data_IF_885605658272
#
_entry.id   IF_885605658272
#
_cell.length_a   1.000
_cell.length_b   1.000
_cell.length_c   1.000
_cell.angle_alpha   90.00
_cell.angle_beta   90.00
_cell.angle_gamma   90.00
#
_symmetry.space_group_name_H-M   'P 1'
#
loop_
_entity.id
_entity.type
_entity.pdbx_description
1 polymer ?
#
# COMPACT_ATOMS: atom_id res chain seq x y z
N UNK A 1 0.05 4.04 22.43
CA UNK A 1 0.42 3.14 21.86
C UNK A 1 1.53 2.65 22.58
N UNK A 2 0.64 1.35 23.51
CA UNK A 2 0.48 0.48 24.28
C UNK A 2 1.25 -0.61 24.29
N UNK A 3 2.72 -0.88 23.07
CA UNK A 3 2.90 -2.24 22.91
C UNK A 3 4.48 -1.76 23.31
N UNK A 4 4.47 -2.80 24.12
CA UNK A 4 6.23 -3.37 24.59
C UNK A 4 7.44 -3.80 23.61
N UNK A 5 6.91 -4.16 22.07
CA UNK A 5 8.08 -4.13 21.35
C UNK A 5 7.42 -3.96 19.89
N UNK A 6 8.08 -4.91 19.04
CA UNK A 6 7.77 -4.95 17.61
C UNK A 6 7.81 -6.57 16.93
N UNK A 7 7.03 -6.81 16.43
CA UNK A 7 7.17 -8.09 15.42
C UNK A 7 7.97 -7.85 14.13
N UNK A 8 9.01 -8.08 13.65
CA UNK A 8 9.30 -8.20 12.25
C UNK A 8 8.95 -9.59 11.23
N UNK A 9 8.50 -9.50 10.68
CA UNK A 9 7.68 -10.06 9.46
C UNK A 9 8.36 -10.42 8.21
N UNK A 10 9.32 -9.51 7.92
CA UNK A 10 10.45 -9.79 6.91
C UNK A 10 11.34 -11.05 7.45
N UNK A 11 11.17 -11.91 6.76
CA UNK A 11 12.25 -12.94 6.63
C UNK A 11 13.74 -12.14 7.30
N UNK A 12 14.55 -13.11 8.29
CA UNK A 12 15.63 -13.05 8.49
C UNK A 12 16.80 -12.57 7.24
N UNK A 13 17.42 -11.59 7.35
CA UNK A 13 18.59 -11.51 6.39
C UNK A 13 19.58 -12.67 6.47
N UNK A 14 20.14 -13.14 5.79
CA UNK A 14 21.42 -14.10 5.34
C UNK A 14 22.46 -14.18 6.54
N UNK A 15 22.80 -13.51 6.97
CA UNK A 15 23.47 -12.94 8.79
C UNK A 15 23.00 -12.79 9.84
N UNK A 16 21.05 -13.01 9.94
CA UNK A 16 20.56 -12.48 10.90
C UNK A 16 20.83 -13.98 12.19
N UNK A 17 21.72 -13.95 13.18
CA UNK A 17 21.41 -15.20 13.99
C UNK A 17 20.15 -15.59 14.60
N UNK A 18 19.02 -14.79 14.68
CA UNK A 18 17.82 -14.84 15.68
C UNK A 18 16.95 -15.32 13.90
N UNK A 19 16.24 -16.43 14.22
CA UNK A 19 14.64 -16.69 12.92
C UNK A 19 13.87 -15.77 13.21
N UNK A 20 13.38 -15.18 12.12
CA UNK A 20 11.60 -14.30 12.72
C UNK A 20 10.70 -15.21 13.12
N UNK A 21 9.61 -14.59 13.77
CA UNK A 21 8.66 -15.08 14.41
C UNK A 21 7.85 -16.46 13.14
N UNK A 22 8.17 -15.66 12.33
CA UNK A 22 7.57 -16.44 10.89
C UNK A 22 7.99 -17.56 10.85
N UNK A 23 9.41 -17.56 10.27
CA UNK A 23 10.47 -18.62 10.54
C UNK A 23 10.32 -20.24 11.36
N UNK A 24 9.98 -19.40 13.02
CA UNK A 24 10.30 -20.45 14.30
C UNK A 24 9.05 -21.20 14.04
N UNK A 25 7.79 -20.55 13.66
CA UNK A 25 6.85 -21.05 13.73
C UNK A 25 6.78 -22.23 12.54
N UNK A 26 6.91 -22.06 11.19
CA UNK A 26 6.91 -23.11 10.17
C UNK A 26 7.93 -24.13 10.30
N UNK A 27 8.99 -23.94 11.21
CA UNK A 27 10.29 -24.96 11.18
C UNK A 27 9.56 -25.80 12.89
N UNK A 28 9.13 -24.96 13.95
CA UNK A 28 8.71 -25.77 15.16
C UNK A 28 7.02 -26.45 15.36
N UNK A 29 6.07 -25.61 14.17
CA UNK A 29 5.16 -26.12 14.64
C UNK A 29 4.69 -26.45 13.00
N UNK A 30 5.48 -26.92 11.98
CA UNK A 30 4.80 -27.43 10.81
C UNK A 30 3.80 -26.39 9.71
N UNK A 31 4.02 -25.16 10.31
CA UNK A 31 2.84 -24.07 10.21
C UNK A 31 2.65 -23.40 8.59
N UNK A 32 2.21 -23.70 7.65
CA UNK A 32 2.58 -22.92 6.18
C UNK A 32 3.49 -21.43 6.78
N UNK A 33 4.43 -21.27 5.61
CA UNK A 33 5.29 -19.99 5.28
C UNK A 33 4.25 -19.04 4.85
N UNK A 34 3.10 -18.97 5.30
CA UNK A 34 2.13 -17.22 5.14
C UNK A 34 1.80 -17.08 6.58
N UNK A 35 1.05 -15.66 6.17
CA UNK A 35 0.04 -14.80 7.25
C UNK A 35 -0.46 -13.92 6.44
N UNK A 36 -1.40 -13.49 7.29
CA UNK A 36 -2.41 -12.56 6.62
C UNK A 36 -2.65 -11.29 7.89
N UNK A 37 -2.80 -9.96 7.09
CA UNK A 37 -3.14 -8.87 7.74
C UNK A 37 -4.33 -8.20 7.19
N UNK A 38 -5.51 -7.93 8.16
CA UNK A 38 -6.32 -7.57 8.04
C UNK A 38 -6.04 -6.37 8.96
N UNK A 39 -6.02 -4.82 8.41
CA UNK A 39 -5.81 -4.18 9.72
C UNK A 39 -7.07 -3.20 9.63
N UNK A 40 -7.51 -2.22 10.55
CA UNK A 40 -8.80 -1.58 10.90
C UNK A 40 -8.21 -0.79 11.67
N UNK A 41 -9.04 0.56 11.89
CA UNK A 41 -8.44 1.97 12.93
C UNK A 41 -9.02 1.40 14.35
N UNK A 42 -9.78 0.26 14.95
CA UNK A 42 -10.41 -0.33 15.79
C UNK A 42 -9.74 -1.72 16.53
N UNK A 43 -10.16 -3.01 15.53
CA UNK A 43 -10.13 -4.29 15.87
C UNK A 43 -9.25 -4.90 14.23
N UNK A 44 -8.14 -4.69 14.24
CA UNK A 44 -7.50 -5.80 12.94
C UNK A 44 -7.40 -7.02 13.34
N UNK A 45 -7.06 -7.97 12.21
CA UNK A 45 -6.93 -9.46 12.30
C UNK A 45 -5.53 -9.75 11.77
N UNK A 46 -4.76 -10.53 12.62
CA UNK A 46 -3.20 -11.00 12.14
C UNK A 46 -3.34 -12.50 12.52
N UNK A 47 -3.43 -13.38 10.87
CA UNK A 47 -3.03 -15.06 11.06
C UNK A 47 -2.03 -15.00 10.46
N UNK A 48 -1.64 -16.88 11.15
CA UNK A 48 -0.29 -17.44 10.99
C UNK A 48 -0.38 -18.13 10.52
N UNK A 49 0.48 -19.21 9.83
CA UNK A 49 0.15 -20.31 8.83
C UNK A 49 -0.60 -20.86 8.48
N UNK A 50 -1.71 -19.96 8.30
CA UNK A 50 -2.85 -20.60 7.69
C UNK A 50 -2.24 -20.80 5.75
N UNK A 51 -2.89 -21.29 4.84
CA UNK A 51 -3.27 -21.48 3.35
C UNK A 51 -4.03 -20.80 2.94
N UNK A 52 -3.94 -20.08 2.14
CA UNK A 52 -5.19 -18.67 1.01
C UNK A 52 -5.50 -20.13 0.26
N UNK A 53 -6.97 -19.76 0.19
CA UNK A 53 -7.73 -20.27 -0.76
C UNK A 53 -7.52 -19.22 -1.34
N UNK A 54 -6.31 -19.31 -2.35
CA UNK A 54 -6.67 -18.11 -3.97
C UNK A 54 -7.53 -18.50 -4.58
N UNK A 55 -8.66 -19.65 -5.07
CA UNK A 55 -9.54 -19.68 -6.24
C UNK A 55 -10.44 -18.59 -5.08
N UNK A 56 -10.95 -18.95 -3.83
CA UNK A 56 -12.22 -17.95 -3.18
C UNK A 56 -11.70 -16.64 -3.46
N UNK A 57 -10.64 -16.54 -2.77
CA UNK A 57 -9.85 -15.11 -2.69
C UNK A 57 -10.10 -13.92 -3.84
N UNK A 58 -9.61 -14.98 -5.42
CA UNK A 58 -9.88 -14.48 -6.44
C UNK A 58 -11.46 -14.17 -6.83
N UNK A 59 -12.28 -15.20 -6.46
CA UNK A 59 -13.50 -15.11 -6.90
C UNK A 59 -14.16 -13.68 -6.05
N UNK A 60 -13.59 -13.34 -5.16
CA UNK A 60 -13.61 -12.35 -4.04
C UNK A 60 -13.14 -11.14 -4.91
N UNK A 61 -12.83 -11.02 -5.21
CA UNK A 61 -11.88 -9.89 -6.54
C UNK A 61 -10.67 -9.68 -5.55
N UNK A 62 -9.99 -10.82 -5.12
CA UNK A 62 -8.43 -10.32 -4.34
C UNK A 62 -7.33 -10.24 -5.59
N UNK A 63 -6.40 -9.40 -5.48
CA UNK A 63 -5.21 -9.06 -6.42
C UNK A 63 -3.74 -10.11 -5.83
N UNK A 64 -4.16 -11.12 -6.86
CA UNK A 64 -2.57 -11.43 -6.70
C UNK A 64 -0.87 -10.88 -7.26
N UNK A 65 -0.12 -10.46 -6.32
CA UNK A 65 0.89 -9.75 -6.92
C UNK A 65 2.92 -10.75 -6.65
N UNK A 66 3.24 -10.35 -7.72
CA UNK A 66 4.31 -11.13 -7.02
C UNK A 66 5.60 -10.02 -6.93
N UNK A 67 6.39 -10.68 -5.70
CA UNK A 67 7.45 -9.77 -5.41
C UNK A 67 8.36 -9.96 -6.11
N UNK A 68 9.28 -8.57 -6.08
CA UNK A 68 10.68 -8.83 -7.10
C UNK A 68 11.48 -9.29 -6.55
N UNK A 69 11.64 -10.23 -7.19
CA UNK A 69 12.92 -11.17 -6.69
C UNK A 69 14.72 -10.52 -6.51
N UNK A 70 15.30 -10.44 -5.63
CA UNK A 70 16.55 -9.77 -5.67
C UNK A 70 16.25 -8.62 -5.00
N UNK A 71 15.22 -8.07 -4.12
CA UNK A 71 14.90 -6.92 -3.70
C UNK A 71 15.61 -6.97 -2.06
N UNK A 72 15.80 -6.23 -1.46
CA UNK A 72 17.07 -5.92 -0.35
C UNK A 72 15.48 -6.02 0.83
N UNK A 73 14.42 -5.37 0.47
CA UNK A 73 12.87 -5.87 1.45
C UNK A 73 12.18 -7.28 0.55
N UNK A 74 12.02 -8.34 1.34
CA UNK A 74 11.09 -9.22 0.46
C UNK A 74 9.52 -8.71 0.16
N UNK A 75 9.18 -7.84 0.88
CA UNK A 75 7.64 -7.14 0.55
C UNK A 75 7.74 -6.35 -0.53
N UNK A 76 8.23 -6.42 -1.57
CA UNK A 76 8.87 -5.15 -2.57
C UNK A 76 7.66 -5.72 -3.83
N UNK A 77 7.32 -4.85 -4.77
CA UNK A 77 6.25 -4.63 -5.41
C UNK A 77 6.56 -4.17 -6.81
N UNK A 78 6.28 -4.64 -7.66
CA UNK A 78 7.15 -3.75 -9.05
C UNK A 78 5.20 -2.69 -9.41
N UNK A 79 5.24 -1.84 -8.93
CA UNK A 79 4.60 -0.56 -9.41
C UNK A 79 5.09 0.50 -10.57
N UNK A 80 4.45 -0.32 -12.07
CA UNK A 80 4.63 0.37 -13.07
C UNK A 80 4.64 1.93 -12.53
N UNK A 81 3.36 2.60 -12.35
CA UNK A 81 2.27 3.33 -12.80
C UNK A 81 1.40 3.73 -11.37
N UNK A 82 1.27 5.14 -11.02
CA UNK A 82 -0.20 5.86 -10.43
C UNK A 82 -0.56 6.78 -11.08
N UNK A 83 -2.01 6.15 -11.47
CA UNK A 83 -2.50 7.29 -11.64
C UNK A 83 -3.76 7.73 -10.97
N UNK A 84 -4.20 9.22 -11.68
CA UNK A 84 -5.26 9.70 -10.64
C UNK A 84 -6.06 10.06 -10.92
N UNK A 85 -7.42 9.99 -10.41
CA UNK A 85 -8.82 10.42 -10.81
C UNK A 85 -8.70 11.66 -11.01
N UNK A 86 -10.32 12.46 -11.65
CA UNK A 86 -10.67 13.63 -11.42
C UNK A 86 -11.42 13.94 -10.22
N UNK A 87 -11.65 14.91 -10.12
CA UNK A 87 -12.69 15.01 -8.74
C UNK A 87 -14.50 15.29 -9.24
N UNK A 88 -15.46 14.80 -8.07
CA UNK A 88 -17.04 14.85 -8.58
C UNK A 88 -17.02 14.17 -9.77
N UNK A 89 -18.03 14.96 -10.93
CA UNK A 89 -18.14 14.10 -12.42
C UNK A 89 -16.92 12.99 -12.87
N UNK A 90 -16.26 13.84 -12.56
CA UNK A 90 -14.93 13.27 -13.79
C UNK A 90 -14.21 12.25 -12.72
N UNK A 91 -14.61 11.80 -11.08
CA UNK A 91 -14.55 10.52 -10.28
C UNK A 91 -14.63 9.46 -11.09
N UNK A 92 -13.37 8.25 -11.16
CA UNK A 92 -13.25 7.84 -12.19
C UNK A 92 -12.84 7.61 -13.74
N UNK A 93 -12.41 8.75 -13.94
CA UNK A 93 -11.30 8.69 -15.25
C UNK A 93 -10.21 8.91 -14.60
N UNK A 94 -9.28 7.98 -15.09
CA UNK A 94 -7.96 8.36 -14.24
C UNK A 94 -7.12 8.52 -15.42
N UNK A 95 -5.98 8.96 -15.39
CA UNK A 95 -4.87 10.04 -16.17
C UNK A 95 -3.70 9.49 -15.38
N UNK A 96 -2.16 9.44 -16.37
CA UNK A 96 -1.03 8.91 -15.95
C UNK A 96 -0.58 10.84 -15.45
N UNK A 97 0.35 10.50 -14.37
CA UNK A 97 0.95 11.94 -13.88
C UNK A 97 2.72 11.62 -14.97
N UNK A 98 2.67 10.83 -16.10
CA UNK A 98 3.58 11.20 -16.46
C UNK A 98 4.93 11.33 -16.34
N UNK A 99 5.33 10.39 -15.15
CA UNK A 99 6.51 10.41 -14.37
C UNK A 99 7.15 9.16 -15.23
N UNK A 100 9.03 9.24 -14.82
CA UNK A 100 9.43 8.54 -15.45
C UNK A 100 9.08 6.99 -14.39
N UNK A 101 9.32 5.73 -14.50
CA UNK A 101 9.41 4.52 -14.28
C UNK A 101 10.13 4.37 -12.90
N UNK A 102 11.46 5.36 -12.61
CA UNK A 102 12.57 4.93 -11.50
C UNK A 102 11.58 5.84 -10.23
N UNK A 103 10.58 6.50 -10.64
CA UNK A 103 9.71 7.52 -9.53
C UNK A 103 8.73 6.20 -8.57
N UNK A 104 8.48 5.22 -9.25
CA UNK A 104 7.58 4.07 -8.16
C UNK A 104 8.52 3.45 -7.97
N UNK A 105 9.49 2.85 -8.01
CA UNK A 105 10.82 1.99 -7.57
C UNK A 105 11.43 2.76 -6.84
N UNK A 106 12.10 1.68 -5.27
CA UNK A 106 11.37 0.35 -5.23
C UNK A 106 9.82 0.55 -4.32
N UNK A 107 9.00 -0.17 -4.37
CA UNK A 107 7.42 -0.10 -4.05
C UNK A 107 7.81 -1.22 -3.05
N UNK A 108 7.09 -0.36 -1.41
CA UNK A 108 6.99 -1.56 -0.24
C UNK A 108 6.10 -1.61 0.53
N UNK A 109 5.61 -2.33 0.83
CA UNK A 109 4.23 -2.79 1.93
C UNK A 109 5.18 -2.95 3.13
N UNK A 110 4.86 -1.83 4.10
CA UNK A 110 5.49 -1.94 5.32
C UNK A 110 4.11 -1.59 6.33
N UNK A 111 3.63 -2.47 7.27
CA UNK A 111 2.95 -2.47 8.18
C UNK A 111 2.87 -1.38 9.50
N UNK A 112 4.61 -1.12 9.71
CA UNK A 112 4.77 0.09 10.47
C UNK A 112 5.01 1.25 10.30
N UNK A 113 4.49 1.95 9.04
CA UNK A 113 4.46 2.83 8.35
C UNK A 113 2.79 3.14 8.56
N UNK A 114 2.87 4.66 9.11
CA UNK A 114 1.28 4.94 9.06
C UNK A 114 0.64 5.40 8.07
N UNK A 115 1.38 6.44 7.15
CA UNK A 115 0.98 6.75 5.39
C UNK A 115 1.76 6.31 4.70
N UNK A 116 1.13 6.54 3.51
CA UNK A 116 1.82 6.00 2.13
C UNK A 116 3.08 7.00 1.56
N UNK A 117 4.16 6.63 2.12
CA UNK A 117 5.44 7.42 1.55
C UNK A 117 5.58 7.35 0.11
N UNK A 118 5.74 8.48 -0.67
CA UNK A 118 6.07 8.59 -2.26
C UNK A 118 7.38 9.13 -1.82
N UNK A 119 8.09 9.09 -3.69
CA UNK A 119 9.72 9.84 -4.25
C UNK A 119 9.09 11.22 -3.98
N UNK A 120 9.77 12.23 -3.86
CA UNK A 120 9.84 13.60 -3.76
C UNK A 120 8.73 13.92 -5.10
N UNK A 121 9.62 13.59 -6.25
CA UNK A 121 8.82 13.96 -7.45
C UNK A 121 7.30 13.17 -7.42
N UNK A 122 6.95 11.96 -6.84
CA UNK A 122 5.12 11.24 -6.95
C UNK A 122 4.59 12.19 -6.39
N UNK A 123 5.25 12.41 -5.20
CA UNK A 123 4.58 13.17 -3.49
C UNK A 123 3.98 15.16 -4.43
N UNK A 124 5.01 15.64 -5.15
CA UNK A 124 4.85 16.70 -6.29
C UNK A 124 3.77 16.77 -6.97
N UNK A 125 3.69 15.52 -7.76
CA UNK A 125 2.97 15.30 -8.83
C UNK A 125 1.32 14.93 -8.47
N UNK A 126 1.64 14.54 -7.60
CA UNK A 126 0.27 13.78 -6.65
C UNK A 126 -0.30 15.23 -5.97
N UNK A 127 0.54 16.01 -5.50
CA UNK A 127 -0.08 17.59 -4.45
C UNK A 127 -0.53 18.30 -5.28
N UNK A 128 0.24 18.36 -6.60
CA UNK A 128 -0.34 19.63 -7.77
C UNK A 128 -1.90 18.97 -8.27
N UNK A 129 -1.63 17.64 -8.52
CA UNK A 129 -3.07 17.23 -8.71
C UNK A 129 -4.06 17.69 -8.16
N UNK A 130 -3.96 17.05 -6.58
CA UNK A 130 -4.95 18.01 -5.64
C UNK A 130 -5.57 19.13 -5.51
N UNK A 131 -3.98 19.86 -5.46
CA UNK A 131 -4.20 21.03 -5.50
C UNK A 131 -5.57 21.73 -6.05
N UNK A 132 -5.47 21.36 -7.78
CA UNK A 132 -5.69 21.59 -9.05
C UNK A 132 -7.61 21.42 -8.80
N UNK A 133 -7.71 20.09 -8.12
CA UNK A 133 -8.98 19.33 -8.22
C UNK A 133 -9.38 20.05 -6.86
N UNK A 134 -8.76 20.56 -6.06
CA UNK A 134 -9.48 21.29 -4.50
C UNK A 134 -8.75 22.08 -4.23
N UNK A 135 -9.22 23.47 -4.10
CA UNK A 135 -8.64 24.71 -3.88
C UNK A 135 -8.19 25.19 -2.56
N UNK A 136 -8.86 24.48 -1.78
CA UNK A 136 -9.30 24.45 -0.15
C UNK A 136 -7.87 24.02 0.17
N UNK A 137 -7.07 23.06 -0.27
CA UNK A 137 -6.21 22.37 0.08
C UNK A 137 -5.11 23.43 0.63
N UNK A 138 -4.51 24.10 1.87
CA UNK A 138 -3.56 25.26 1.94
C UNK A 138 -2.72 23.96 2.80
N UNK A 139 -1.40 24.80 3.37
CA UNK A 139 -0.04 24.04 3.69
C UNK A 139 -0.65 24.47 5.59
N UNK A 140 -0.49 23.68 6.29
CA UNK A 140 -0.27 23.86 7.70
C UNK A 140 1.13 23.05 8.10
N UNK A 141 1.83 23.81 8.58
CA UNK A 141 2.89 23.16 9.02
C UNK A 141 3.50 22.64 7.80
N UNK A 142 3.97 21.61 7.94
CA UNK A 142 4.52 20.25 7.40
C UNK A 142 3.11 19.54 6.45
N UNK A 143 1.96 19.75 7.00
CA UNK A 143 1.29 18.97 6.26
C UNK A 143 0.22 19.69 5.31
N UNK A 144 -0.32 18.93 4.27
CA UNK A 144 -1.38 19.90 3.74
C UNK A 144 -2.61 19.70 3.91
N UNK A 145 -3.58 20.23 4.46
CA UNK A 145 -4.67 20.10 4.84
C UNK A 145 -5.99 21.19 3.99
N UNK A 146 -7.26 20.56 4.38
CA UNK A 146 -8.18 21.14 3.86
C UNK A 146 -9.91 21.05 4.96
N UNK A 147 -10.31 21.75 5.14
CA UNK A 147 -11.78 21.66 5.37
C UNK A 147 -12.96 21.15 3.92
N UNK A 148 -13.37 20.15 4.27
CA UNK A 148 -13.86 19.05 3.01
C UNK A 148 -15.12 18.71 4.26
N UNK A 149 -16.29 19.12 3.27
CA UNK A 149 -18.22 18.15 3.82
C UNK A 149 -17.59 16.94 3.41
N UNK A 150 -18.82 15.60 3.77
CA UNK A 150 -18.83 14.58 3.43
C UNK A 150 -18.76 14.37 1.96
N UNK A 151 -19.33 15.24 1.24
CA UNK A 151 -20.02 15.55 -0.18
C UNK A 151 -18.85 15.44 -0.73
N UNK A 152 -18.25 16.48 -0.55
CA UNK A 152 -16.57 16.73 -1.07
C UNK A 152 -15.60 15.70 -1.07
N UNK A 153 -15.64 15.12 0.42
CA UNK A 153 -14.60 14.03 0.69
C UNK A 153 -14.79 12.65 -0.52
N UNK A 154 -16.08 12.19 -0.58
CA UNK A 154 -15.94 11.47 -1.11
C UNK A 154 -16.00 11.77 -2.93
N UNK A 155 -16.42 12.95 -3.19
CA UNK A 155 -15.97 13.35 -4.33
C UNK A 155 -14.18 13.75 -4.34
N UNK A 156 -13.49 13.52 -3.84
CA UNK A 156 -12.14 13.37 -3.68
C UNK A 156 -11.36 12.21 -4.88
N UNK A 157 -10.00 13.09 -5.53
CA UNK A 157 -9.45 12.07 -6.12
C UNK A 157 -9.31 10.61 -5.76
N UNK A 158 -9.55 9.47 -6.32
CA UNK A 158 -9.25 8.34 -6.15
C UNK A 158 -7.60 8.31 -6.41
N UNK A 159 -6.91 7.33 -6.83
CA UNK A 159 -5.49 6.59 -6.69
C UNK A 159 -5.67 5.27 -7.76
N UNK A 160 -5.42 5.37 -8.48
CA UNK A 160 -5.14 3.75 -9.23
C UNK A 160 -3.36 3.22 -9.16
N UNK A 161 -3.49 1.94 -8.56
CA UNK A 161 -1.75 1.62 -8.05
C UNK A 161 -1.22 0.37 -9.56
N UNK A 162 -0.64 0.82 -10.66
CA UNK A 162 -0.87 -0.08 -11.91
C UNK A 162 0.47 -1.26 -11.55
N UNK A 163 0.37 -2.24 -11.11
CA UNK A 163 1.46 -3.15 -11.08
C UNK A 163 1.78 -3.60 -12.59
N UNK A 164 3.67 -3.93 -12.63
CA UNK A 164 4.17 -4.54 -14.03
C UNK A 164 3.65 -5.80 -14.26
N UNK A 165 3.06 -6.78 -13.36
CA UNK A 165 3.18 -7.94 -13.85
C UNK A 165 1.46 -7.78 -14.42
N UNK A 166 0.95 -7.01 -14.98
CA UNK A 166 -0.77 -6.78 -15.56
C UNK A 166 -1.82 -7.48 -14.62
N UNK A 167 -1.51 -7.11 -13.83
CA UNK A 167 -2.68 -7.63 -12.61
C UNK A 167 -4.01 -6.93 -12.85
N UNK A 168 -4.72 -6.65 -12.18
CA UNK A 168 -5.91 -5.49 -12.01
C UNK A 168 -5.63 -4.37 -11.51
N UNK A 169 -5.52 -3.13 -11.69
CA UNK A 169 -4.86 -2.18 -10.43
C UNK A 169 -5.55 -2.08 -9.36
N UNK A 170 -5.14 -1.54 -8.53
CA UNK A 170 -4.95 -1.58 -6.78
C UNK A 170 -6.25 -0.01 -6.80
N UNK A 171 -7.18 0.00 -6.54
CA UNK A 171 -7.89 1.21 -6.15
C UNK A 171 -8.18 1.51 -4.59
N UNK A 172 -7.29 3.26 -4.96
CA UNK A 172 -7.16 3.28 -2.93
C UNK A 172 -8.00 4.66 -3.50
N UNK A 173 -8.96 4.88 -2.65
CA UNK A 173 -10.53 5.91 -2.17
C UNK A 173 -10.08 6.74 -1.29
N UNK A 174 -10.17 7.70 -1.13
CA UNK A 174 -10.67 8.55 -0.09
C UNK A 174 -11.46 7.82 1.10
N UNK A 175 -11.13 7.64 1.88
CA UNK A 175 -12.01 6.92 3.62
C UNK A 175 -12.60 8.51 4.06
#
# INVERSE_FOLDING_TARGET
QDADGIMGLQPPRARARVPSVLTSLVQGEHASNAFSLCLADTKGLFLLGGKPDLVKMRAHGALTLGTVGGAKARYTLALREIKVSGAGAQNGTFKSLNLPPSTYAPTLVDSGTTFVYASTPLYRALHTHLHSQTPSLQREGGKVCAYLSEAQKQSMPSLQFVFSNGARPLLVRPQ
#
